data_IF_605128897964
#
_entry.id   IF_605128897964
#
_cell.length_a   1.000
_cell.length_b   1.000
_cell.length_c   1.000
_cell.angle_alpha   90.00
_cell.angle_beta   90.00
_cell.angle_gamma   90.00
#
_symmetry.space_group_name_H-M   'P 1'
#
loop_
_entity.id
_entity.type
_entity.pdbx_description
1 polymer ?
#
# COMPACT_ATOMS: atom_id res chain seq x y z
N UNK A 1 29.02 19.86 16.67
CA UNK A 1 28.78 20.52 15.93
C UNK A 1 29.28 20.43 14.49
N UNK A 2 28.69 20.29 13.49
CA UNK A 2 29.30 20.48 12.22
C UNK A 2 28.23 21.19 11.41
N UNK A 3 28.59 22.44 11.34
CA UNK A 3 27.51 23.29 10.61
C UNK A 3 27.36 22.65 9.17
N UNK A 4 26.07 22.95 8.52
CA UNK A 4 25.53 22.22 7.68
C UNK A 4 25.05 23.39 6.90
N UNK A 5 26.41 24.27 5.69
CA UNK A 5 26.01 25.62 5.14
C UNK A 5 24.54 25.38 4.08
N UNK A 6 23.43 26.11 4.44
CA UNK A 6 22.27 26.23 3.17
C UNK A 6 23.25 26.87 2.43
N UNK A 7 23.01 26.28 1.14
CA UNK A 7 23.22 27.14 -0.44
C UNK A 7 21.83 27.10 -0.60
N UNK A 8 21.55 28.33 -0.86
CA UNK A 8 19.94 29.26 -1.77
C UNK A 8 20.62 29.29 -3.11
N UNK A 9 19.91 29.37 -4.43
CA UNK A 9 19.64 29.30 -5.47
C UNK A 9 20.63 30.69 -6.45
N UNK A 10 21.45 30.21 -7.29
CA UNK A 10 21.91 31.80 -8.26
C UNK A 10 21.37 30.69 -9.79
N UNK A 11 19.90 31.84 -10.45
CA UNK A 11 20.36 31.83 -11.38
C UNK A 11 21.15 31.60 -12.24
N UNK A 12 20.28 31.04 -13.98
CA UNK A 12 20.89 31.05 -15.03
C UNK A 12 21.84 31.85 -15.89
N UNK A 13 22.96 31.78 -16.30
CA UNK A 13 23.42 32.21 -17.72
C UNK A 13 24.10 31.28 -18.45
N UNK A 14 24.34 30.77 -19.67
CA UNK A 14 25.07 30.33 -20.70
C UNK A 14 26.06 30.90 -21.09
N UNK A 15 27.42 30.27 -20.79
CA UNK A 15 28.50 30.00 -22.08
C UNK A 15 29.70 28.96 -22.05
N UNK A 16 29.80 28.52 -22.58
CA UNK A 16 31.09 27.82 -22.98
C UNK A 16 32.51 27.23 -22.33
N UNK A 17 32.04 25.52 -22.54
CA UNK A 17 33.50 25.35 -23.19
C UNK A 17 34.03 25.22 -22.51
N UNK A 18 34.72 23.50 -21.56
CA UNK A 18 36.00 22.98 -21.84
C UNK A 18 36.18 21.48 -21.02
N UNK A 19 36.12 20.02 -21.11
CA UNK A 19 36.11 19.05 -20.37
C UNK A 19 37.26 19.02 -19.85
N UNK A 20 37.52 18.05 -18.94
CA UNK A 20 38.24 17.17 -18.86
C UNK A 20 37.95 15.41 -18.02
N UNK A 21 37.88 14.60 -18.60
CA UNK A 21 38.22 13.15 -17.91
C UNK A 21 37.70 12.85 -16.45
N UNK A 22 36.53 11.98 -16.94
CA UNK A 22 35.77 11.26 -15.33
C UNK A 22 36.73 10.44 -14.97
N UNK A 23 36.32 10.80 -13.18
CA UNK A 23 36.98 10.02 -12.01
C UNK A 23 35.61 9.34 -11.93
N UNK A 24 36.46 7.54 -11.80
CA UNK A 24 35.03 6.76 -11.79
C UNK A 24 34.55 6.34 -10.45
N UNK A 25 33.69 6.99 -10.38
CA UNK A 25 32.97 6.33 -8.84
C UNK A 25 31.65 5.65 -9.29
N UNK A 26 31.72 4.75 -9.46
CA UNK A 26 30.96 3.47 -9.49
C UNK A 26 29.81 3.29 -7.60
N UNK A 27 29.19 3.64 -8.24
CA UNK A 27 27.66 4.16 -7.22
C UNK A 27 27.18 2.55 -7.58
N UNK A 28 27.51 1.10 -6.23
CA UNK A 28 27.05 0.23 -6.49
C UNK A 28 25.24 0.30 -6.25
N UNK A 29 23.98 -0.23 -7.01
CA UNK A 29 22.96 -0.50 -5.82
C UNK A 29 22.66 -1.47 -5.23
N UNK A 30 21.96 -1.11 -4.25
CA UNK A 30 21.68 -1.66 -2.96
C UNK A 30 20.86 -2.94 -3.14
N UNK A 31 20.64 -3.45 -4.09
CA UNK A 31 20.12 -4.73 -5.02
C UNK A 31 20.65 -5.82 -5.58
N UNK A 32 21.87 -7.05 -4.75
CA UNK A 32 21.55 -8.00 -4.90
C UNK A 32 22.13 -9.14 -3.99
N UNK A 33 21.19 -10.16 -3.71
CA UNK A 33 21.16 -10.96 -2.97
C UNK A 33 22.19 -12.27 -3.54
N UNK A 34 23.52 -12.13 -2.79
CA UNK A 34 24.32 -13.05 -2.82
C UNK A 34 24.05 -14.42 -1.97
N UNK A 35 24.61 -15.53 -2.16
CA UNK A 35 24.13 -16.58 -1.79
C UNK A 35 24.97 -17.12 -0.42
N UNK A 36 24.52 -17.63 0.17
CA UNK A 36 25.49 -18.14 1.61
C UNK A 36 27.00 -18.51 0.98
N UNK A 37 27.67 -17.60 1.55
CA UNK A 37 29.16 -17.89 1.67
C UNK A 37 29.70 -17.94 2.89
N UNK A 38 30.68 -18.48 3.57
CA UNK A 38 31.71 -18.09 4.72
C UNK A 38 31.78 -17.18 4.73
N UNK A 39 31.77 -16.42 5.97
CA UNK A 39 32.37 -14.94 6.79
C UNK A 39 31.96 -13.39 5.87
N UNK A 40 30.91 -12.59 6.06
CA UNK A 40 30.72 -11.70 6.34
C UNK A 40 31.40 -10.90 6.52
N UNK A 41 32.66 -10.17 5.59
CA UNK A 41 33.86 -9.59 6.43
C UNK A 41 33.59 -8.16 6.61
N UNK A 42 32.55 -7.67 6.17
CA UNK A 42 32.09 -6.24 5.78
C UNK A 42 31.12 -5.71 7.15
N UNK A 43 31.24 -5.10 7.68
CA UNK A 43 30.01 -4.82 8.80
C UNK A 43 28.59 -3.99 8.12
N UNK A 44 27.36 -4.67 8.40
CA UNK A 44 26.08 -4.55 7.65
C UNK A 44 25.43 -2.56 7.76
N UNK A 45 26.19 -2.29 8.48
CA UNK A 45 25.92 -0.69 8.52
C UNK A 45 27.03 0.61 7.74
N UNK A 46 27.91 0.39 8.49
CA UNK A 46 29.55 1.33 8.23
C UNK A 46 29.83 0.63 6.93
N UNK A 47 29.90 -0.70 6.31
CA UNK A 47 30.46 -1.23 5.27
C UNK A 47 32.54 -1.68 5.85
N UNK A 48 32.49 -1.24 6.53
CA UNK A 48 33.97 -1.30 7.18
C UNK A 48 34.30 -3.01 7.32
N UNK A 49 35.63 -3.81 6.90
CA UNK A 49 36.28 -4.78 7.72
C UNK A 49 36.18 -4.54 9.14
N UNK A 50 36.36 -5.63 9.64
CA UNK A 50 36.68 -5.86 11.25
C UNK A 50 36.96 -7.17 11.43
N UNK A 51 38.41 -7.60 12.11
CA UNK A 51 38.56 -9.08 12.40
C UNK A 51 37.29 -9.57 13.26
N UNK A 52 37.01 -8.77 14.05
CA UNK A 52 36.05 -8.91 15.45
C UNK A 52 34.26 -8.69 15.29
N UNK A 53 34.16 -9.15 13.48
CA UNK A 53 32.71 -9.09 13.47
C UNK A 53 31.38 -9.90 14.19
N UNK A 54 30.57 -9.02 14.88
CA UNK A 54 29.45 -9.79 15.55
C UNK A 54 28.24 -9.95 15.12
N UNK A 55 27.85 -11.48 14.61
CA UNK A 55 26.92 -11.56 14.29
C UNK A 55 25.04 -10.98 15.09
N UNK A 56 24.37 -10.68 14.10
CA UNK A 56 22.97 -10.44 14.85
C UNK A 56 22.48 -11.75 15.59
N UNK A 57 22.40 -11.80 16.71
CA UNK A 57 21.87 -13.00 17.76
C UNK A 57 20.56 -13.12 17.48
N UNK A 58 19.61 -12.28 16.80
CA UNK A 58 18.40 -13.03 16.45
C UNK A 58 18.72 -14.18 15.18
N UNK A 59 19.48 -13.49 13.89
CA UNK A 59 18.92 -13.91 12.58
C UNK A 59 20.31 -14.90 11.95
N UNK A 60 21.36 -14.48 12.89
CA UNK A 60 22.51 -14.57 12.17
C UNK A 60 23.20 -14.72 10.93
N UNK A 61 22.28 -13.93 10.43
CA UNK A 61 22.09 -13.65 8.53
C UNK A 61 23.53 -12.32 8.33
N UNK A 62 23.54 -11.49 9.32
CA UNK A 62 24.19 -10.41 9.54
C UNK A 62 25.00 -10.42 10.51
N UNK A 63 25.94 -9.54 9.91
CA UNK A 63 27.24 -9.33 10.72
C UNK A 63 27.35 -7.40 10.96
N UNK A 64 27.79 -7.14 12.42
CA UNK A 64 28.35 -5.82 12.62
C UNK A 64 30.19 -6.02 13.33
N UNK A 65 30.67 -4.34 13.21
CA UNK A 65 31.90 -4.53 13.36
C UNK A 65 31.52 -4.13 15.15
N UNK A 66 30.50 -3.61 15.56
CA UNK A 66 30.35 -2.77 16.93
C UNK A 66 28.43 -3.16 17.29
N UNK A 67 28.42 -3.01 18.64
CA UNK A 67 26.99 -3.10 19.14
C UNK A 67 26.36 -1.26 18.95
N UNK A 68 27.23 -0.82 18.71
CA UNK A 68 26.92 1.07 17.73
C UNK A 68 26.14 0.66 16.76
N UNK A 69 26.83 -0.26 15.61
CA UNK A 69 26.46 -0.26 13.94
C UNK A 69 24.86 -1.21 14.06
N UNK A 70 25.16 -2.19 14.62
CA UNK A 70 24.12 -2.96 14.85
C UNK A 70 22.55 -2.14 15.51
N UNK A 71 22.65 -1.18 16.37
CA UNK A 71 22.23 -0.72 17.11
C UNK A 71 21.35 0.71 16.09
N UNK A 72 22.35 1.12 15.11
CA UNK A 72 22.02 1.88 14.46
C UNK A 72 21.37 1.58 13.19
N UNK A 73 21.76 0.14 12.60
CA UNK A 73 21.19 -0.67 11.74
C UNK A 73 19.81 -1.16 11.83
N UNK A 74 19.69 -1.29 13.16
CA UNK A 74 18.54 -1.98 13.91
C UNK A 74 17.00 -1.47 13.20
N UNK A 75 16.54 -0.40 12.97
CA UNK A 75 15.02 0.25 12.33
C UNK A 75 15.34 -0.33 11.26
N UNK A 76 16.31 -0.87 10.20
CA UNK A 76 15.52 -0.85 9.00
C UNK A 76 16.10 -3.21 8.92
N UNK A 77 16.93 -3.46 9.80
CA UNK A 77 16.95 -4.59 10.47
C UNK A 77 15.95 -6.31 10.77
N UNK A 78 15.23 -4.62 11.26
CA UNK A 78 14.26 -5.73 12.30
C UNK A 78 13.28 -6.44 11.19
N UNK A 79 12.89 -5.63 10.12
CA UNK A 79 11.86 -6.52 9.33
C UNK A 79 12.06 -8.01 8.82
N UNK A 80 13.55 -7.67 8.60
CA UNK A 80 14.08 -8.82 7.72
C UNK A 80 15.18 -9.73 8.66
N UNK A 81 15.00 -9.63 10.30
CA UNK A 81 15.07 -9.99 11.55
C UNK A 81 14.39 -11.56 11.71
N UNK A 82 14.87 -12.79 11.93
CA UNK A 82 14.01 -13.52 12.51
C UNK A 82 13.41 -13.44 14.23
N UNK A 83 13.05 -12.49 14.48
CA UNK A 83 12.74 -12.03 15.86
C UNK A 83 11.33 -12.85 16.43
N UNK A 84 11.40 -13.92 16.92
CA UNK A 84 9.88 -14.02 17.18
C UNK A 84 9.03 -13.00 17.97
N UNK A 85 9.11 -12.03 18.26
CA UNK A 85 8.23 -10.93 18.78
C UNK A 85 7.84 -9.42 17.43
N UNK A 86 6.31 -9.36 17.65
CA UNK A 86 5.69 -8.34 17.20
C UNK A 86 7.00 -6.96 17.09
N UNK A 87 7.02 -6.50 15.81
CA UNK A 87 8.02 -5.83 15.52
C UNK A 87 6.64 -4.22 16.13
N UNK A 88 7.49 -3.16 16.79
CA UNK A 88 6.83 -2.12 17.56
C UNK A 88 6.69 -0.72 16.03
N UNK A 89 5.27 -0.42 16.20
CA UNK A 89 4.94 0.34 15.78
C UNK A 89 5.73 1.70 14.94
N UNK A 90 6.69 2.14 16.08
CA UNK A 90 7.67 3.14 15.94
C UNK A 90 8.37 2.83 14.99
N UNK A 91 8.88 1.45 14.43
CA UNK A 91 9.97 1.20 13.28
C UNK A 91 9.14 1.21 12.48
N UNK A 92 7.78 0.90 11.84
CA UNK A 92 7.26 1.31 10.89
C UNK A 92 7.34 2.60 10.17
N UNK A 93 6.68 3.24 11.49
CA UNK A 93 6.73 4.94 10.96
C UNK A 93 7.94 4.93 10.54
N UNK A 94 9.42 4.99 11.49
CA UNK A 94 10.74 5.40 11.27
C UNK A 94 11.26 5.31 9.64
N UNK A 95 10.66 3.51 9.29
CA UNK A 95 10.89 3.10 7.89
C UNK A 95 10.44 3.87 7.03
N UNK A 96 8.71 4.46 7.38
CA UNK A 96 8.19 4.96 6.30
C UNK A 96 8.37 6.72 6.09
N UNK A 97 8.67 7.04 7.29
CA UNK A 97 9.65 8.24 7.14
C UNK A 97 10.80 8.62 6.44
N UNK A 98 11.67 7.52 6.18
CA UNK A 98 13.10 7.04 5.67
C UNK A 98 12.79 7.13 4.54
N UNK A 99 11.54 6.43 3.65
CA UNK A 99 11.10 6.17 2.43
C UNK A 99 10.61 7.86 2.12
N UNK A 100 10.27 8.68 2.60
CA UNK A 100 9.58 9.77 2.54
C UNK A 100 7.91 9.47 2.06
N UNK A 101 7.63 8.22 2.93
CA UNK A 101 6.37 7.89 2.07
C UNK A 101 5.35 7.97 3.71
N UNK A 102 3.63 7.93 3.40
CA UNK A 102 2.91 8.43 4.68
C UNK A 102 2.98 6.63 5.03
N UNK A 103 2.49 6.79 6.70
CA UNK A 103 2.55 5.38 7.06
C UNK A 103 1.48 4.22 6.87
N UNK A 104 1.74 3.38 6.23
CA UNK A 104 1.07 1.90 5.72
C UNK A 104 0.28 1.45 7.03
N UNK A 105 0.88 1.20 7.85
CA UNK A 105 0.95 -0.30 8.57
C UNK A 105 -0.63 0.64 9.68
N UNK A 106 -1.05 -0.16 9.68
CA UNK A 106 -2.86 0.44 10.82
C UNK A 106 -2.60 0.64 11.58
N UNK A 107 -1.77 -0.04 12.58
CA UNK A 107 -1.60 0.38 13.89
C UNK A 107 -0.83 1.44 14.34
N UNK A 108 0.18 1.57 13.41
CA UNK A 108 1.19 2.86 13.41
C UNK A 108 0.33 3.95 13.00
N UNK A 109 -0.38 3.96 12.00
CA UNK A 109 -1.39 5.35 11.36
C UNK A 109 -2.21 5.66 13.39
N UNK A 110 -2.83 4.61 13.82
CA UNK A 110 -3.80 4.92 15.16
C UNK A 110 -2.75 5.83 15.94
N UNK A 111 -1.32 4.68 16.06
CA UNK A 111 -0.50 5.35 17.71
C UNK A 111 0.01 6.73 17.26
N UNK A 112 0.23 7.42 15.82
CA UNK A 112 1.01 8.28 15.58
C UNK A 112 -0.26 9.44 14.84
N UNK A 113 -1.56 9.35 14.56
CA UNK A 113 -2.26 10.69 14.32
C UNK A 113 -2.34 10.44 13.05
N UNK A 114 -1.84 9.89 12.44
CA UNK A 114 -2.27 9.70 10.61
C UNK A 114 -3.64 9.11 10.23
N UNK A 115 -4.14 8.29 11.58
CA UNK A 115 -6.01 7.88 11.07
C UNK A 115 -6.66 8.85 11.45
N UNK A 116 -6.33 9.47 12.39
CA UNK A 116 -7.14 10.88 13.04
C UNK A 116 -7.19 11.55 11.76
N UNK A 117 -5.88 12.53 11.74
CA UNK A 117 -5.82 13.30 10.20
C UNK A 117 -6.34 12.76 8.89
N UNK A 118 -6.47 11.72 8.59
CA UNK A 118 -7.35 11.08 7.01
C UNK A 118 -8.73 11.57 7.63
N UNK A 119 -9.38 11.19 8.61
CA UNK A 119 -10.36 11.31 8.81
C UNK A 119 -11.02 12.08 9.14
N UNK A 120 -10.49 13.25 9.93
CA UNK A 120 -10.83 14.46 10.43
C UNK A 120 -10.33 15.92 9.98
N UNK A 121 -9.59 15.86 9.20
CA UNK A 121 -8.86 17.21 8.54
C UNK A 121 -8.91 16.35 6.60
N UNK A 122 -8.49 17.77 5.85
CA UNK A 122 -7.92 17.28 4.45
C UNK A 122 -7.04 17.98 4.07
N UNK A 123 -7.05 17.80 2.68
CA UNK A 123 -5.49 18.24 2.16
C UNK A 123 -4.22 17.75 2.56
N UNK A 124 -3.57 18.15 2.72
CA UNK A 124 -1.81 18.15 3.25
C UNK A 124 -1.90 17.53 4.48
N UNK A 125 -2.94 17.12 5.33
CA UNK A 125 -2.54 16.76 7.13
C UNK A 125 -1.60 16.14 7.50
N UNK A 126 -1.39 14.64 6.37
CA UNK A 126 -0.86 13.57 6.77
C UNK A 126 0.32 13.52 6.59
N UNK A 127 0.59 14.31 5.25
CA UNK A 127 2.13 15.20 4.61
C UNK A 127 2.70 15.99 6.03
N UNK A 128 1.88 16.65 6.42
CA UNK A 128 2.47 18.00 7.87
C UNK A 128 2.53 16.54 8.81
N UNK A 129 1.62 15.78 9.14
CA UNK A 129 2.52 14.88 10.67
C UNK A 129 4.06 13.71 9.81
N UNK A 130 3.79 13.78 8.71
CA UNK A 130 5.39 13.01 8.44
C UNK A 130 6.40 13.92 8.25
N UNK A 131 6.43 15.16 8.35
CA UNK A 131 6.92 16.31 7.86
C UNK A 131 7.57 16.49 9.76
N UNK A 132 6.51 16.67 10.67
CA UNK A 132 6.56 17.12 11.62
C UNK A 132 7.47 16.05 12.31
N UNK A 133 7.20 14.62 12.38
CA UNK A 133 7.61 13.24 12.88
C UNK A 133 9.07 13.12 11.73
N UNK A 134 9.36 13.55 10.72
CA UNK A 134 10.39 13.11 10.14
C UNK A 134 11.89 15.08 10.86
N UNK A 135 11.63 15.56 11.04
CA UNK A 135 12.05 16.49 11.99
C UNK A 135 12.60 16.13 13.28
N UNK A 136 11.80 15.12 13.94
CA UNK A 136 11.82 14.83 15.34
C UNK A 136 12.97 13.84 15.29
N UNK A 137 13.29 13.30 13.79
CA UNK A 137 14.14 12.36 14.25
C UNK A 137 15.86 12.97 13.47
N UNK A 138 15.24 14.00 12.88
CA UNK A 138 16.68 14.84 12.04
C UNK A 138 16.86 15.58 13.77
N UNK A 139 16.29 16.20 14.54
CA UNK A 139 17.06 16.56 15.83
C UNK A 139 17.06 16.18 16.60
N UNK A 140 17.38 14.38 16.41
CA UNK A 140 17.90 13.47 17.17
C UNK A 140 16.70 12.49 18.03
N UNK A 141 15.71 12.80 17.91
CA UNK A 141 14.82 11.78 18.83
C UNK A 141 14.61 10.71 18.36
N UNK A 142 15.18 9.48 19.34
CA UNK A 142 15.56 7.99 18.86
C UNK A 142 13.75 7.57 18.94
N UNK A 143 13.96 6.14 18.33
CA UNK A 143 12.42 5.52 18.20
C UNK A 143 12.30 5.07 19.70
N UNK A 144 13.30 4.98 20.54
CA UNK A 144 12.94 4.66 21.60
C UNK A 144 12.04 5.44 22.45
N UNK A 145 12.77 6.82 22.24
CA UNK A 145 12.39 8.12 23.12
C UNK A 145 10.79 7.80 22.43
N UNK A 146 10.60 8.20 21.20
CA UNK A 146 9.41 8.55 20.25
C UNK A 146 8.19 7.38 20.95
N UNK A 147 8.36 5.94 21.04
CA UNK A 147 7.15 5.15 21.45
C UNK A 147 7.35 5.31 22.92
N UNK A 148 8.17 5.57 23.78
CA UNK A 148 8.09 5.99 24.97
C UNK A 148 7.22 7.38 25.43
N UNK A 149 7.22 8.13 24.96
CA UNK A 149 6.21 9.27 24.44
C UNK A 149 4.36 8.66 23.93
N UNK A 150 4.91 7.97 23.48
CA UNK A 150 3.58 7.65 22.96
C UNK A 150 2.66 6.31 23.64
N UNK A 151 3.43 5.52 24.27
CA UNK A 151 2.91 5.07 25.49
C UNK A 151 2.66 5.74 26.46
N UNK A 152 2.88 6.61 26.81
CA UNK A 152 3.03 7.56 28.04
C UNK A 152 1.41 8.46 27.49
N UNK A 153 1.11 8.69 26.77
CA UNK A 153 0.42 10.00 26.04
C UNK A 153 1.11 11.46 26.49
N UNK A 154 2.28 11.31 25.94
CA UNK A 154 2.89 12.43 25.72
C UNK A 154 3.94 13.35 25.39
N UNK A 155 2.88 12.77 23.83
CA UNK A 155 3.41 12.97 22.18
C UNK A 155 3.84 14.38 22.06
N UNK A 156 2.29 14.99 22.44
CA UNK A 156 2.12 16.70 22.44
C UNK A 156 2.89 17.64 23.17
N UNK A 157 2.94 17.07 24.12
CA UNK A 157 4.09 17.82 25.56
C UNK A 157 5.63 17.52 24.90
N UNK A 158 6.42 16.51 24.47
CA UNK A 158 7.43 16.22 24.15
C UNK A 158 7.66 16.63 22.62
N UNK A 159 6.79 16.57 21.71
CA UNK A 159 7.17 17.68 20.59
C UNK A 159 7.34 19.20 20.79
N UNK A 160 6.24 19.71 21.21
CA UNK A 160 6.53 20.92 21.49
C UNK A 160 7.83 21.44 22.29
N UNK A 161 8.14 20.75 23.46
CA UNK A 161 9.47 21.09 23.94
C UNK A 161 10.58 20.83 22.81
N UNK A 162 10.49 20.06 21.97
CA UNK A 162 11.60 19.76 21.33
C UNK A 162 12.15 20.86 20.14
N UNK A 163 10.54 20.92 19.34
CA UNK A 163 10.71 22.17 18.68
C UNK A 163 10.92 23.45 18.89
N UNK A 164 10.65 23.92 20.39
CA UNK A 164 10.01 25.55 21.05
C UNK A 164 12.12 24.96 21.39
N UNK A 165 13.04 24.51 21.77
CA UNK A 165 13.94 24.37 21.74
C UNK A 165 15.20 25.05 20.65
N UNK A 166 14.33 25.04 19.09
CA UNK A 166 14.74 25.66 18.38
C UNK A 166 14.37 27.13 18.24
N UNK A 167 14.74 28.45 17.29
CA UNK A 167 14.35 29.84 16.94
C UNK A 167 13.24 29.57 16.31
N UNK A 168 12.37 30.48 16.40
CA UNK A 168 11.31 30.36 16.09
C UNK A 168 10.77 29.78 14.03
N UNK A 169 12.58 30.52 13.41
CA UNK A 169 12.36 30.35 11.99
C UNK A 169 12.35 28.90 11.65
N UNK A 170 13.10 27.64 12.33
CA UNK A 170 13.86 27.07 12.55
C UNK A 170 12.86 26.19 12.58
N UNK A 171 11.71 25.89 12.75
CA UNK A 171 10.62 24.72 13.44
C UNK A 171 9.83 24.58 11.74
N UNK A 172 9.87 25.20 10.87
CA UNK A 172 8.91 24.90 10.05
C UNK A 172 7.65 25.05 9.57
N UNK A 173 6.97 24.96 8.51
CA UNK A 173 5.20 25.33 8.47
C UNK A 173 4.64 23.97 9.09
N UNK A 174 5.20 23.14 9.24
CA UNK A 174 4.09 22.18 10.37
C UNK A 174 4.25 21.96 11.46
N UNK A 175 5.54 22.90 12.13
CA UNK A 175 5.08 22.96 13.81
C UNK A 175 3.97 23.78 13.92
N UNK A 176 3.80 25.38 13.83
CA UNK A 176 2.54 25.94 13.72
C UNK A 176 1.38 25.14 13.04
N UNK A 177 1.10 24.73 12.30
CA UNK A 177 -0.26 23.71 11.64
C UNK A 177 -0.03 22.74 13.12
N UNK A 178 0.51 21.96 13.67
CA UNK A 178 0.87 20.81 14.83
C UNK A 178 -0.35 21.75 15.65
N UNK A 179 0.41 22.92 16.38
CA UNK A 179 -0.40 23.35 17.41
C UNK A 179 -1.91 23.77 17.36
N UNK A 180 -2.68 24.18 16.34
CA UNK A 180 -3.39 24.32 15.95
C UNK A 180 -4.21 22.60 15.88
N UNK A 181 -3.37 21.49 15.95
CA UNK A 181 -3.91 20.27 15.72
C UNK A 181 -3.54 19.16 16.77
N UNK A 182 -3.58 19.73 17.75
CA UNK A 182 -2.70 19.16 18.95
C UNK A 182 -3.88 17.86 19.48
N UNK A 183 -5.06 18.08 18.99
CA UNK A 183 -6.54 16.78 18.90
C UNK A 183 -5.84 15.71 18.82
N UNK A 184 -4.91 15.67 17.43
CA UNK A 184 -4.46 14.05 16.33
C UNK A 184 -3.91 13.36 17.39
N UNK A 185 -3.08 14.17 18.23
CA UNK A 185 -2.59 13.45 19.07
C UNK A 185 -2.30 13.39 20.89
N UNK A 186 -3.82 13.73 21.00
CA UNK A 186 -3.56 13.71 22.37
C UNK A 186 -4.76 12.39 23.16
N UNK A 187 -5.02 11.49 22.45
CA UNK A 187 -5.54 10.31 22.50
C UNK A 187 -7.23 10.61 22.67
N UNK A 188 -7.48 11.94 22.38
CA UNK A 188 -8.93 11.78 22.49
C UNK A 188 -9.79 10.85 21.07
N UNK A 189 -11.16 10.43 21.42
CA UNK A 189 -11.45 9.58 20.08
C UNK A 189 -11.53 10.65 18.60
N UNK A 190 -11.90 10.01 18.10
CA UNK A 190 -11.95 10.74 16.58
C UNK A 190 -14.36 11.35 16.42
N UNK A 191 -14.21 12.52 16.57
CA UNK A 191 -15.57 12.68 16.40
C UNK A 191 -16.31 12.51 15.24
N UNK A 192 -16.98 11.55 15.42
CA UNK A 192 -18.20 11.14 14.13
C UNK A 192 -18.46 11.67 13.31
N UNK A 193 -18.70 13.19 13.78
CA UNK A 193 -19.81 14.35 12.69
C UNK A 193 -18.78 14.81 12.01
N UNK A 194 -17.71 15.22 12.59
CA UNK A 194 -16.35 15.83 11.78
C UNK A 194 -16.10 15.12 10.75
N UNK A 195 -15.76 13.46 11.11
CA UNK A 195 -15.32 12.45 9.89
C UNK A 195 -16.28 12.27 9.14
N UNK A 196 -17.61 12.27 9.51
CA UNK A 196 -18.80 11.68 8.55
C UNK A 196 -18.59 13.33 7.53
N UNK A 197 -18.46 14.96 8.44
CA UNK A 197 -18.70 15.70 6.96
C UNK A 197 -17.41 15.51 6.12
N UNK A 198 -15.73 15.41 6.48
CA UNK A 198 -14.31 15.52 6.09
C UNK A 198 -15.14 14.15 5.13
N UNK A 199 -15.68 12.99 5.07
CA UNK A 199 -15.70 12.24 3.93
C UNK A 199 -16.58 12.48 3.31
N UNK A 200 -18.18 13.44 3.44
CA UNK A 200 -18.86 13.85 2.45
C UNK A 200 -18.46 14.94 1.65
N UNK A 201 -17.27 15.84 1.89
CA UNK A 201 -17.25 17.23 0.95
C UNK A 201 -15.92 16.18 0.28
N UNK A 202 -14.94 15.43 0.81
CA UNK A 202 -14.16 14.53 0.20
C UNK A 202 -14.38 13.97 -1.11
N UNK A 203 -15.86 13.29 -1.07
CA UNK A 203 -16.33 12.34 -1.80
C UNK A 203 -16.98 13.26 -3.02
N UNK A 204 -17.75 14.73 -2.40
CA UNK A 204 -17.64 16.04 -3.60
C UNK A 204 -16.95 16.15 -4.28
N UNK A 205 -15.81 16.87 -3.58
CA UNK A 205 -14.46 17.03 -4.40
C UNK A 205 -14.16 15.82 -5.26
N UNK A 206 -13.96 14.68 -5.31
CA UNK A 206 -13.41 13.32 -6.29
C UNK A 206 -15.01 13.47 -7.13
N UNK A 207 -15.90 13.57 -6.74
CA UNK A 207 -16.87 13.56 -8.03
C UNK A 207 -16.88 14.94 -8.78
N UNK A 208 -16.63 15.92 -8.42
CA UNK A 208 -16.45 17.60 -9.10
C UNK A 208 -15.41 17.48 -10.40
N UNK A 209 -14.22 16.72 -10.24
CA UNK A 209 -13.12 16.29 -10.79
C UNK A 209 -13.15 15.25 -12.28
N UNK A 210 -14.58 13.98 -11.71
CA UNK A 210 -14.51 12.99 -12.76
C UNK A 210 -15.41 13.93 -13.27
N UNK A 211 -16.81 14.79 -12.54
CA UNK A 211 -17.49 15.28 -13.43
C UNK A 211 -17.12 16.80 -14.51
N UNK A 212 -16.25 16.98 -14.02
CA UNK A 212 -15.28 18.17 -14.82
C UNK A 212 -14.88 17.57 -16.29
N UNK A 213 -14.27 16.20 -15.95
CA UNK A 213 -13.39 15.28 -16.67
C UNK A 213 -14.60 14.80 -18.14
N UNK A 214 -15.82 14.77 -17.44
CA UNK A 214 -17.02 14.54 -18.50
C UNK A 214 -17.44 15.44 -19.36
N UNK A 215 -16.87 16.68 -18.76
CA UNK A 215 -17.47 18.00 -19.68
C UNK A 215 -18.70 18.79 -18.88
N UNK A 216 -18.43 17.99 -17.60
CA UNK A 216 -19.81 18.98 -16.86
C UNK A 216 -18.48 20.16 -15.94
N UNK A 217 -19.53 21.04 -15.61
CA UNK A 217 -19.28 21.99 -14.87
C UNK A 217 -18.31 22.18 -13.41
N UNK A 218 -17.50 22.55 -13.14
CA UNK A 218 -16.26 22.46 -11.95
C UNK A 218 -17.14 22.40 -10.43
N UNK A 219 -18.06 23.62 -10.57
CA UNK A 219 -18.91 24.50 -9.78
C UNK A 219 -20.19 23.45 -9.56
N UNK A 220 -20.36 22.01 -10.58
CA UNK A 220 -21.61 21.53 -9.79
C UNK A 220 -21.89 21.37 -8.84
N UNK A 221 -23.24 21.23 -8.17
CA UNK A 221 -23.99 20.93 -7.11
C UNK A 221 -23.87 19.52 -7.28
N UNK A 222 -23.70 18.70 -5.44
CA UNK A 222 -24.11 17.18 -5.80
C UNK A 222 -25.61 16.79 -6.46
N UNK A 223 -26.87 17.46 -6.62
CA UNK A 223 -27.86 17.21 -7.09
C UNK A 223 -27.81 17.34 -8.60
N UNK A 224 -27.16 18.15 -9.00
CA UNK A 224 -26.98 18.55 -10.65
C UNK A 224 -26.03 17.15 -11.13
N UNK A 225 -25.16 16.96 -10.41
CA UNK A 225 -24.05 15.29 -10.72
C UNK A 225 -24.95 14.30 -10.70
N UNK A 226 -25.73 14.01 -9.33
CA UNK A 226 -26.61 12.92 -9.61
C UNK A 226 -27.38 12.73 -10.60
N UNK A 227 -28.05 14.07 -10.87
CA UNK A 227 -29.20 14.28 -11.72
C UNK A 227 -28.88 13.72 -13.43
N UNK A 228 -27.54 14.17 -13.62
CA UNK A 228 -26.79 13.98 -15.06
C UNK A 228 -26.29 12.24 -15.19
N UNK A 229 -25.75 12.01 -13.45
CA UNK A 229 -25.44 10.54 -13.87
C UNK A 229 -26.05 9.44 -13.97
N UNK A 230 -27.66 9.93 -13.44
CA UNK A 230 -28.95 8.66 -13.53
C UNK A 230 -29.30 8.73 -15.00
N UNK A 231 -28.57 9.54 -15.78
CA UNK A 231 -28.75 9.24 -17.31
C UNK A 231 -28.13 8.76 -18.03
N UNK A 232 -27.17 8.00 -17.48
CA UNK A 232 -25.83 7.75 -18.00
C UNK A 232 -26.27 5.73 -17.69
N UNK A 233 -25.45 5.14 -18.31
CA UNK A 233 -25.58 3.55 -18.39
C UNK A 233 -24.97 3.10 -17.08
N UNK A 234 -25.22 2.04 -16.64
CA UNK A 234 -24.34 1.57 -15.47
C UNK A 234 -23.13 1.50 -15.67
N UNK A 235 -22.81 1.11 -16.76
CA UNK A 235 -20.98 1.21 -17.14
C UNK A 235 -20.73 2.01 -16.93
N UNK A 236 -21.31 3.74 -17.59
CA UNK A 236 -20.54 4.50 -17.62
C UNK A 236 -20.65 5.28 -16.71
N UNK A 237 -21.55 4.84 -15.39
CA UNK A 237 -21.50 5.26 -14.43
C UNK A 237 -20.42 5.10 -13.60
N UNK A 238 -20.26 3.56 -13.26
CA UNK A 238 -19.03 2.82 -13.25
C UNK A 238 -18.08 3.44 -13.53
N UNK A 239 -17.47 3.75 -14.99
CA UNK A 239 -16.12 4.41 -15.75
C UNK A 239 -15.99 6.32 -14.50
N UNK A 240 -17.50 6.47 -14.75
CA UNK A 240 -17.37 8.18 -13.70
C UNK A 240 -16.87 7.65 -12.45
N UNK A 241 -17.21 6.35 -11.76
CA UNK A 241 -17.19 6.33 -10.02
C UNK A 241 -15.50 5.80 -10.02
N UNK A 242 -14.91 5.28 -11.04
CA UNK A 242 -13.37 4.43 -10.97
C UNK A 242 -12.64 6.08 -11.41
N UNK A 243 -13.08 6.96 -12.81
CA UNK A 243 -12.18 8.07 -13.44
C UNK A 243 -12.29 9.04 -11.93
N UNK A 244 -13.29 8.99 -11.16
CA UNK A 244 -13.06 10.17 -9.80
C UNK A 244 -12.20 9.76 -9.05
N UNK A 245 -12.00 8.55 -8.64
CA UNK A 245 -10.95 7.91 -7.90
C UNK A 245 -10.16 8.25 -8.64
N UNK A 246 -9.65 7.99 -9.67
CA UNK A 246 -8.35 7.97 -10.12
C UNK A 246 -7.68 9.39 -10.13
N UNK A 247 -8.04 10.32 -11.12
CA UNK A 247 -8.55 12.02 -10.72
C UNK A 247 -8.19 12.21 -9.36
N UNK A 248 -8.48 12.08 -8.14
CA UNK A 248 -8.08 11.94 -6.71
C UNK A 248 -6.88 11.39 -6.20
N UNK A 249 -5.98 10.43 -7.42
CA UNK A 249 -4.49 9.97 -7.01
C UNK A 249 -5.13 8.88 -5.86
N UNK A 250 -6.08 8.62 -5.36
CA UNK A 250 -6.84 7.23 -4.61
C UNK A 250 -7.03 6.41 -5.45
N UNK A 251 -7.63 4.72 -5.04
CA UNK A 251 -7.32 3.58 -5.75
C UNK A 251 -8.60 2.81 -5.05
N UNK A 252 -9.29 2.29 -6.33
CA UNK A 252 -10.46 0.96 -5.28
C UNK A 252 -10.09 0.81 -3.82
N UNK A 253 -10.32 0.09 -3.18
CA UNK A 253 -10.57 -0.87 -1.67
C UNK A 253 -11.27 -2.23 -2.37
N UNK A 254 -10.87 -2.93 -1.88
CA UNK A 254 -11.42 -4.50 -1.96
C UNK A 254 -12.79 -4.70 -1.89
N UNK A 255 -13.76 -3.58 -0.99
CA UNK A 255 -15.01 -3.42 -1.22
C UNK A 255 -15.40 -2.98 -2.33
N UNK A 256 -15.28 -2.23 -3.10
CA UNK A 256 -15.54 -1.85 -4.05
C UNK A 256 -15.85 -3.06 -5.10
N UNK A 257 -16.84 -2.72 -5.98
CA UNK A 257 -16.79 -3.63 -7.51
C UNK A 257 -15.66 -3.09 -8.55
N UNK A 258 -15.02 -1.71 -8.50
CA UNK A 258 -14.21 -1.76 -9.54
C UNK A 258 -12.62 -2.05 -8.64
N UNK A 259 -12.53 -2.66 -7.92
CA UNK A 259 -11.44 -3.93 -7.69
C UNK A 259 -11.59 -4.74 -8.89
N UNK A 260 -12.94 -5.31 -9.03
CA UNK A 260 -12.66 -6.36 -9.74
C UNK A 260 -12.50 -5.80 -11.11
N UNK A 261 -13.93 -4.97 -11.36
CA UNK A 261 -14.00 -4.80 -12.97
C UNK A 261 -12.87 -4.04 -13.55
N UNK A 262 -11.53 -3.32 -12.35
CA UNK A 262 -10.75 -2.30 -13.27
C UNK A 262 -9.80 -2.97 -12.81
N UNK A 263 -9.52 -4.71 -12.79
CA UNK A 263 -8.50 -5.33 -12.85
C UNK A 263 -7.46 -5.34 -11.80
N UNK A 264 -7.71 -4.77 -10.58
CA UNK A 264 -6.81 -4.79 -9.25
C UNK A 264 -6.99 -5.49 -8.60
N UNK A 265 -8.13 -6.66 -8.74
CA UNK A 265 -7.71 -8.38 -8.19
C UNK A 265 -6.52 -9.09 -8.72
N UNK A 266 -5.91 -8.41 -9.82
CA UNK A 266 -5.38 -9.47 -10.62
C UNK A 266 -3.64 -8.98 -9.67
N UNK A 267 -3.46 -7.71 -9.27
CA UNK A 267 -2.41 -7.33 -7.80
C UNK A 267 -1.79 -8.19 -7.09
N UNK A 268 -0.69 -8.55 -6.31
CA UNK A 268 -0.57 -9.28 -5.23
C UNK A 268 -0.71 -8.29 -4.35
N UNK A 269 -1.12 -8.88 -3.10
CA UNK A 269 -0.79 -8.35 -2.00
C UNK A 269 0.62 -7.59 -1.69
N UNK A 270 1.00 -6.34 -1.35
CA UNK A 270 2.29 -5.88 -1.08
C UNK A 270 2.28 -4.88 -1.64
N UNK A 271 1.15 -3.64 -2.39
CA UNK A 271 1.53 -2.51 -2.50
C UNK A 271 1.54 -2.31 -4.73
N UNK A 272 1.96 -3.77 -5.06
CA UNK A 272 1.57 -3.95 -5.99
C UNK A 272 0.24 -2.66 -6.80
N UNK A 273 -0.84 -2.82 -6.02
CA UNK A 273 -1.76 -2.34 -6.76
C UNK A 273 -1.84 -0.54 -6.80
N UNK A 274 -0.79 0.17 -6.05
CA UNK A 274 -0.43 1.61 -5.73
C UNK A 274 0.21 1.81 -7.50
N UNK A 275 1.12 0.91 -8.27
CA UNK A 275 1.57 1.20 -9.37
C UNK A 275 0.35 0.80 -10.15
N UNK A 276 -0.68 0.27 -10.30
CA UNK A 276 -1.99 -0.17 -11.41
C UNK A 276 -2.36 1.70 -10.84
N UNK A 277 -2.51 1.87 -9.96
CA UNK A 277 -3.31 2.90 -9.69
C UNK A 277 -2.57 4.28 -10.35
N UNK A 278 -1.47 4.17 -10.24
CA UNK A 278 -0.64 5.34 -11.25
C UNK A 278 -0.91 5.19 -12.08
N UNK A 279 -0.71 3.98 -13.11
CA UNK A 279 -0.62 3.88 -14.62
C UNK A 279 -2.18 4.20 -14.81
N UNK A 280 -3.60 4.15 -13.67
CA UNK A 280 -5.01 4.18 -14.37
C UNK A 280 -4.71 5.59 -14.40
N UNK A 281 -4.19 6.43 -13.03
CA UNK A 281 -4.14 7.80 -13.31
C UNK A 281 -3.64 8.82 -14.57
N UNK A 282 -2.45 8.40 -15.01
CA UNK A 282 -2.22 8.26 -16.12
C UNK A 282 -2.81 8.33 -17.36
N UNK A 283 -3.43 7.14 -17.22
CA UNK A 283 -4.34 6.97 -18.42
C UNK A 283 -5.20 7.79 -18.49
N UNK A 284 -5.90 8.51 -17.61
CA UNK A 284 -6.98 8.94 -17.75
C UNK A 284 -6.82 10.82 -17.93
N UNK A 285 -5.40 10.92 -17.36
CA UNK A 285 -4.86 12.07 -18.36
C UNK A 285 -4.61 12.34 -19.51
N UNK A 286 -4.82 11.32 -20.49
CA UNK A 286 -3.87 11.04 -21.71
C UNK A 286 -5.35 10.58 -22.71
N UNK A 287 -6.72 9.97 -22.28
CA UNK A 287 -7.85 9.79 -22.78
C UNK A 287 -8.73 10.99 -22.87
N UNK A 288 -9.78 10.97 -23.63
CA UNK A 288 -11.24 11.45 -23.12
C UNK A 288 -12.26 11.02 -22.00
N UNK A 289 -13.22 11.38 -21.74
CA UNK A 289 -14.22 9.67 -20.94
C UNK A 289 -14.75 9.10 -21.75
N UNK A 290 -15.16 9.30 -22.84
CA UNK A 290 -15.95 8.21 -23.94
C UNK A 290 -15.00 7.56 -24.53
N UNK A 291 -13.25 8.00 -24.61
CA UNK A 291 -12.61 6.99 -24.96
C UNK A 291 -12.67 5.82 -24.00
N UNK A 292 -12.29 6.22 -22.84
CA UNK A 292 -12.52 5.38 -21.58
C UNK A 292 -13.68 4.79 -21.34
N UNK A 293 -14.59 5.21 -21.36
CA UNK A 293 -15.82 4.41 -21.25
C UNK A 293 -15.73 3.11 -22.83
N UNK A 294 -15.80 3.88 -23.77
CA UNK A 294 -15.91 2.45 -24.45
C UNK A 294 -14.82 1.26 -24.79
N UNK A 295 -13.82 1.65 -24.03
CA UNK A 295 -12.79 0.82 -24.30
C UNK A 295 -13.17 0.07 -22.94
N UNK A 296 -13.28 0.66 -21.50
CA UNK A 296 -14.49 -0.53 -20.81
C UNK A 296 -15.74 -1.12 -21.08
N UNK A 297 -17.03 -0.88 -21.66
CA UNK A 297 -17.79 -1.68 -22.54
C UNK A 297 -16.79 -2.40 -23.55
N UNK A 298 -16.28 -2.29 -24.03
CA UNK A 298 -15.49 -3.45 -25.00
C UNK A 298 -14.59 -4.38 -24.74
N UNK A 299 -14.19 -4.05 -23.51
CA UNK A 299 -13.11 -4.95 -22.91
C UNK A 299 -11.97 -4.78 -23.11
N UNK A 300 -11.17 -3.50 -23.71
CA UNK A 300 -10.44 -3.33 -24.42
C UNK A 300 -9.26 -2.57 -23.55
N UNK A 301 -9.76 -2.09 -22.35
CA UNK A 301 -8.73 -1.13 -21.59
C UNK A 301 -7.03 -1.42 -22.01
N UNK A 302 -6.41 -2.98 -21.66
CA UNK A 302 -5.44 -2.98 -22.25
C UNK A 302 -5.17 -2.52 -23.28
N UNK A 303 -5.74 -2.28 -23.97
CA UNK A 303 -5.33 -2.38 -25.57
C UNK A 303 -5.42 -0.75 -25.68
N UNK A 304 -6.13 0.25 -24.84
CA UNK A 304 -6.18 1.56 -24.14
C UNK A 304 -4.63 2.27 -23.55
N UNK A 305 -4.38 1.26 -22.97
CA UNK A 305 -2.96 1.32 -22.05
C UNK A 305 -1.79 1.36 -23.07
N UNK A 306 -2.04 0.23 -24.23
CA UNK A 306 -0.97 0.88 -25.52
C UNK A 306 -1.27 1.83 -25.71
N UNK A 307 -1.93 1.87 -26.28
CA UNK A 307 -2.14 2.88 -27.40
C UNK A 307 -1.60 4.33 -27.05
N UNK A 308 -2.31 4.20 -25.68
CA UNK A 308 -1.71 6.00 -25.03
C UNK A 308 -0.40 6.01 -24.49
N UNK A 309 0.66 4.83 -24.62
CA UNK A 309 1.97 4.86 -24.43
C UNK A 309 2.71 4.31 -23.26
N UNK A 310 1.70 3.76 -22.35
CA UNK A 310 1.86 3.20 -20.87
C UNK A 310 2.13 1.50 -21.32
N UNK A 311 2.47 0.93 -22.18
CA UNK A 311 2.86 -0.03 -22.27
C UNK A 311 1.89 -1.30 -21.99
N UNK A 312 2.51 -2.64 -22.23
CA UNK A 312 1.60 -4.07 -22.50
C UNK A 312 1.42 -3.75 -20.70
N UNK A 313 0.59 -4.65 -20.63
CA UNK A 313 -0.35 -4.89 -19.12
C UNK A 313 -0.11 -6.01 -18.80
N UNK A 314 0.27 -6.59 -17.36
CA UNK A 314 1.02 -8.10 -17.07
C UNK A 314 -0.52 -9.30 -17.69
N UNK A 315 0.38 -10.31 -17.76
CA UNK A 315 -0.72 -11.90 -18.24
C UNK A 315 -1.82 -11.53 -17.18
N UNK A 316 -1.98 -11.40 -16.00
CA UNK A 316 -3.14 -11.47 -15.10
C UNK A 316 -4.12 -10.33 -14.91
N UNK A 317 -3.91 -9.34 -15.55
CA UNK A 317 -4.37 -8.09 -15.52
C UNK A 317 -5.42 -7.88 -16.41
N UNK A 318 -4.56 -8.43 -17.77
CA UNK A 318 -5.06 -8.86 -19.47
C UNK A 318 -6.44 -9.79 -19.29
N UNK A 319 -6.10 -10.72 -18.47
CA UNK A 319 -7.02 -12.15 -18.42
C UNK A 319 -8.21 -11.73 -17.48
N UNK A 320 -7.74 -10.71 -16.69
CA UNK A 320 -8.99 -10.27 -16.06
C UNK A 320 -10.25 -9.20 -16.86
N UNK A 321 -9.35 -8.39 -17.35
CA UNK A 321 -9.93 -7.33 -18.13
C UNK A 321 -10.69 -7.82 -19.55
N UNK A 322 -10.11 -9.31 -19.83
CA UNK A 322 -10.76 -9.20 -21.13
C UNK A 322 -12.12 -9.56 -21.43
N UNK A 323 -12.32 -10.18 -20.01
CA UNK A 323 -14.13 -10.73 -20.01
C UNK A 323 -14.92 -8.93 -19.14
N UNK A 324 -13.98 -8.25 -18.53
CA UNK A 324 -14.57 -7.13 -17.90
C UNK A 324 -15.55 -6.15 -18.97
N UNK A 325 -16.37 -5.62 -18.28
CA UNK A 325 -17.04 -5.70 -16.92
C UNK A 325 -18.10 -6.53 -16.98
N UNK A 326 -18.06 -7.45 -17.90
CA UNK A 326 -19.20 -8.82 -18.04
C UNK A 326 -19.09 -10.11 -17.83
N UNK A 327 -18.00 -10.48 -17.71
CA UNK A 327 -17.48 -11.87 -16.72
C UNK A 327 -15.84 -11.53 -16.76
N UNK A 328 -15.86 -12.46 -15.75
CA UNK A 328 -14.80 -12.76 -14.78
C UNK A 328 -14.70 -14.73 -14.53
N UNK A 329 -13.31 -14.86 -14.69
CA UNK A 329 -12.84 -16.52 -14.58
C UNK A 329 -13.76 -16.61 -12.78
N UNK A 330 -14.03 -17.35 -12.49
CA UNK A 330 -14.19 -17.37 -11.25
C UNK A 330 -13.87 -17.46 -10.17
N UNK A 331 -11.68 -18.01 -10.86
CA UNK A 331 -10.52 -17.67 -9.84
C UNK A 331 -10.36 -16.10 -9.39
N UNK A 332 -11.05 -14.82 -10.29
CA UNK A 332 -10.83 -13.57 -9.61
C UNK A 332 -11.47 -13.08 -8.99
N UNK A 333 -13.06 -14.15 -8.73
CA UNK A 333 -14.06 -14.09 -7.52
C UNK A 333 -13.87 -14.00 -6.57
N UNK A 334 -12.82 -15.80 -6.16
CA UNK A 334 -12.58 -16.71 -5.65
C UNK A 334 -11.22 -15.27 -4.68
N UNK A 335 -10.46 -14.01 -5.62
CA UNK A 335 -9.41 -13.85 -5.33
C UNK A 335 -9.63 -12.88 -4.80
N UNK A 336 -11.08 -11.78 -5.18
CA UNK A 336 -11.71 -10.69 -4.91
C UNK A 336 -12.53 -10.87 -3.26
N UNK A 337 -12.70 -12.14 -3.49
CA UNK A 337 -13.08 -12.95 -1.90
C UNK A 337 -12.11 -12.76 -0.85
N UNK A 338 -11.24 -13.45 -1.05
CA UNK A 338 -10.03 -13.28 -0.03
C UNK A 338 -9.09 -12.09 0.02
N UNK A 339 -9.12 -11.32 -0.91
CA UNK A 339 -8.90 -9.96 -0.70
C UNK A 339 -9.67 -9.10 0.07
N UNK A 340 -10.77 -9.12 0.65
CA UNK A 340 -11.82 -8.67 1.87
C UNK A 340 -11.93 -9.06 3.22
N UNK A 341 -11.54 -10.55 2.73
CA UNK A 341 -11.68 -11.40 4.04
C UNK A 341 -9.92 -10.98 4.76
N UNK A 342 -8.85 -10.55 3.77
CA UNK A 342 -7.60 -9.75 4.34
C UNK A 342 -7.55 -8.68 4.64
N UNK A 343 -8.11 -8.23 4.62
CA UNK A 343 -8.92 -6.35 4.54
C UNK A 343 -9.44 -5.74 5.66
N UNK A 344 -10.27 -7.27 6.16
CA UNK A 344 -11.29 -6.82 7.00
C UNK A 344 -11.02 -7.31 8.41
N UNK A 345 -11.63 -6.86 9.52
CA UNK A 345 -11.25 -6.96 11.08
C UNK A 345 -11.38 -8.48 11.38
N UNK A 346 -10.84 -8.91 12.23
CA UNK A 346 -10.77 -10.47 12.53
C UNK A 346 -12.85 -10.33 13.36
N UNK A 347 -13.23 -11.17 12.68
CA UNK A 347 -15.05 -11.29 13.14
C UNK A 347 -16.03 -11.33 12.82
N UNK A 348 -15.29 -10.21 11.11
CA UNK A 348 -15.97 -9.84 9.65
C UNK A 348 -16.69 -11.21 9.00
N UNK A 349 -18.36 -11.03 8.77
CA UNK A 349 -18.74 -12.52 8.14
C UNK A 349 -18.74 -11.52 6.65
N UNK A 350 -18.43 -12.81 5.61
CA UNK A 350 -18.03 -12.55 4.07
C UNK A 350 -18.67 -13.77 3.55
N UNK A 351 -19.32 -13.52 2.68
CA UNK A 351 -20.05 -14.90 1.56
C UNK A 351 -19.16 -15.00 0.32
N UNK A 352 -18.20 -15.97 -0.47
CA UNK A 352 -17.76 -16.00 -1.63
C UNK A 352 -19.39 -15.57 -2.93
N UNK A 353 -18.87 -15.35 -3.93
CA UNK A 353 -19.73 -15.31 -4.62
C UNK A 353 -20.14 -16.50 -5.32
N UNK A 354 -21.36 -16.83 -5.99
CA UNK A 354 -22.17 -18.34 -5.74
C UNK A 354 -20.76 -19.25 -6.71
N UNK A 355 -20.43 -18.36 -8.05
CA UNK A 355 -19.21 -19.20 -8.79
C UNK A 355 -17.95 -19.53 -8.08
N UNK A 356 -17.44 -18.41 -7.03
CA UNK A 356 -16.09 -18.68 -6.14
C UNK A 356 -16.68 -20.24 -5.06
N UNK A 357 -18.21 -19.85 -4.63
CA UNK A 357 -18.31 -21.18 -3.98
C UNK A 357 -18.64 -21.82 -3.96
N UNK A 358 -19.46 -22.51 -5.46
CA UNK A 358 -18.92 -23.91 -5.71
C UNK A 358 -17.50 -24.67 -6.64
N UNK A 359 -16.58 -23.98 -7.15
CA UNK A 359 -15.88 -24.00 -7.55
C UNK A 359 -14.70 -24.22 -6.58
N UNK A 360 -14.68 -23.52 -5.52
CA UNK A 360 -13.62 -23.27 -5.05
C UNK A 360 -13.78 -24.02 -3.71
N UNK A 361 -14.69 -24.92 -3.33
CA UNK A 361 -15.03 -26.12 -2.29
C UNK A 361 -15.60 -25.44 -1.23
N UNK A 362 -16.46 -23.77 -1.36
CA UNK A 362 -17.02 -23.58 0.25
C UNK A 362 -18.46 -23.86 0.34
N UNK A 363 -19.42 -24.49 -1.17
CA UNK A 363 -20.06 -25.36 -1.26
C UNK A 363 -20.04 -26.63 -0.44
N UNK A 364 -19.28 -27.35 0.03
CA UNK A 364 -18.98 -28.68 0.53
C UNK A 364 -18.16 -28.45 2.02
N UNK A 365 -18.24 -26.86 2.63
CA UNK A 365 -18.37 -26.74 3.82
C UNK A 365 -19.57 -27.20 4.78
N UNK A 366 -18.87 -27.79 6.36
CA UNK A 366 -20.08 -28.09 7.03
C UNK A 366 -20.46 -27.45 8.21
N UNK A 367 -19.55 -26.83 8.00
CA UNK A 367 -19.74 -25.26 9.00
C UNK A 367 -18.26 -24.73 9.61
N UNK A 368 -17.79 -23.81 10.43
CA UNK A 368 -17.69 -22.53 10.06
C UNK A 368 -15.76 -22.95 10.43
N UNK A 369 -15.85 -24.11 10.91
CA UNK A 369 -13.85 -24.50 10.86
C UNK A 369 -13.67 -24.95 9.51
N UNK A 370 -14.47 -25.67 8.10
CA UNK A 370 -14.40 -25.87 6.99
C UNK A 370 -14.14 -24.79 6.01
N UNK A 371 -15.13 -23.57 6.70
CA UNK A 371 -14.62 -22.42 6.25
C UNK A 371 -13.48 -21.92 6.75
N UNK A 372 -12.82 -22.12 7.60
CA UNK A 372 -11.85 -21.28 8.27
C UNK A 372 -10.37 -21.86 7.24
N UNK A 373 -10.88 -23.22 7.35
CA UNK A 373 -9.58 -24.16 6.92
C UNK A 373 -9.65 -24.21 5.27
N UNK A 374 -10.41 -23.09 4.62
CA UNK A 374 -10.49 -22.64 2.84
C UNK A 374 -10.46 -21.00 2.81
N UNK A 375 -10.75 -20.55 3.66
CA UNK A 375 -10.13 -18.96 3.72
C UNK A 375 -8.62 -18.89 3.96
N UNK A 376 -7.81 -19.53 5.60
CA UNK A 376 -6.29 -19.82 5.51
C UNK A 376 -5.76 -20.53 4.08
N UNK A 377 -6.44 -21.42 3.49
CA UNK A 377 -5.74 -22.27 2.43
C UNK A 377 -5.50 -20.93 1.30
N UNK A 378 -6.55 -19.71 0.94
CA UNK A 378 -6.41 -19.88 -0.14
C UNK A 378 -6.09 -18.04 0.36
N UNK A 379 -5.98 -17.76 1.36
CA UNK A 379 -4.75 -16.97 1.87
C UNK A 379 -3.63 -16.68 1.60
N UNK A 380 -3.52 -18.30 1.95
CA UNK A 380 -1.86 -18.27 1.34
C UNK A 380 -1.75 -18.27 0.16
N UNK A 381 -2.41 -19.13 -0.60
CA UNK A 381 -1.88 -19.45 -2.27
C UNK A 381 -1.95 -17.91 -2.75
N UNK A 382 -3.04 -16.94 -2.39
CA UNK A 382 -2.84 -15.93 -3.34
C UNK A 382 -2.03 -14.50 -1.84
N UNK A 383 -1.27 -15.05 -1.30
CA UNK A 383 0.02 -14.17 -0.59
C UNK A 383 0.99 -14.26 -1.63
N UNK A 384 2.48 -12.92 -1.56
CA UNK A 384 3.01 -12.51 -2.35
C UNK A 384 3.83 -13.58 -2.40
N UNK A 385 3.96 -14.05 -1.58
CA UNK A 385 5.37 -15.20 -1.47
C UNK A 385 5.00 -16.74 -1.90
N UNK A 386 3.75 -16.64 -2.36
CA UNK A 386 3.39 -18.35 -2.60
C UNK A 386 3.65 -19.08 -3.83
N UNK A 387 4.06 -18.05 -4.56
CA UNK A 387 4.25 -18.38 -6.42
C UNK A 387 3.43 -19.12 -6.84
N UNK A 388 1.92 -19.21 -6.01
CA UNK A 388 0.93 -20.17 -6.86
C UNK A 388 0.26 -18.55 -8.08
N UNK A 389 -0.21 -19.45 -8.85
CA UNK A 389 -0.58 -18.36 -9.89
C UNK A 389 -2.04 -18.72 -10.23
N UNK A 390 -2.83 -17.58 -9.70
CA UNK A 390 -4.39 -17.99 -9.82
C UNK A 390 -4.99 -18.51 -11.21
N UNK A 391 -4.05 -18.48 -12.28
CA UNK A 391 -4.80 -18.70 -13.54
C UNK A 391 -4.52 -20.47 -13.68
N UNK A 392 -3.55 -21.06 -12.87
CA UNK A 392 -3.39 -22.36 -12.69
C UNK A 392 -4.20 -22.85 -11.64
N UNK A 393 -4.37 -21.85 -10.86
CA UNK A 393 -5.34 -22.70 -10.08
C UNK A 393 -6.87 -22.59 -10.84
N UNK A 394 -7.37 -21.91 -11.46
CA UNK A 394 -8.55 -21.86 -12.27
C UNK A 394 -8.75 -23.08 -13.41
N UNK A 395 -7.35 -23.57 -13.68
CA UNK A 395 -7.13 -24.60 -14.77
C UNK A 395 -6.86 -25.84 -14.03
N UNK A 396 -6.28 -25.70 -12.18
CA UNK A 396 -6.68 -27.13 -11.78
C UNK A 396 -7.96 -27.26 -11.45
N UNK A 397 -8.72 -26.40 -11.13
CA UNK A 397 -10.29 -26.60 -10.54
C UNK A 397 -11.54 -27.20 -12.31
N UNK A 398 -10.97 -26.79 -13.42
CA UNK A 398 -11.34 -27.15 -14.35
C UNK A 398 -11.05 -28.55 -14.62
N UNK A 399 -9.67 -29.04 -14.02
CA UNK A 399 -9.52 -30.46 -14.25
C UNK A 399 -9.91 -31.63 -13.11
N UNK A 400 -10.79 -30.77 -11.87
CA UNK A 400 -10.52 -31.79 -10.93
C UNK A 400 -9.62 -31.85 -9.80
N UNK A 401 -8.43 -31.19 -10.13
CA UNK A 401 -7.06 -31.36 -9.37
C UNK A 401 -6.86 -29.95 -8.34
N UNK A 402 -8.16 -29.60 -7.90
CA UNK A 402 -7.60 -28.45 -6.97
C UNK A 402 -6.69 -28.92 -5.49
N UNK A 403 -7.12 -30.47 -5.10
CA UNK A 403 -6.38 -30.81 -3.92
C UNK A 403 -4.77 -31.07 -4.43
N UNK A 404 -4.41 -31.56 -5.33
CA UNK A 404 -3.53 -31.79 -6.24
C UNK A 404 -2.27 -30.00 -6.17
N UNK A 405 -3.15 -29.35 -6.83
CA UNK A 405 -2.30 -28.05 -6.66
C UNK A 405 -2.20 -27.44 -5.63
N UNK A 406 -3.00 -27.52 -4.36
CA UNK A 406 -3.00 -27.05 -3.24
C UNK A 406 -1.80 -27.09 -2.72
N UNK A 407 -1.59 -28.73 -2.50
CA UNK A 407 -0.37 -29.70 -2.19
C UNK A 407 0.86 -29.08 -2.60
N UNK A 408 1.09 -28.46 -4.00
CA UNK A 408 2.61 -27.73 -4.40
C UNK A 408 3.15 -26.47 -3.62
N UNK A 409 2.23 -25.75 -2.84
CA UNK A 409 2.16 -24.44 -2.23
C UNK A 409 1.97 -24.71 -0.86
N UNK A 410 1.02 -25.45 -0.48
CA UNK A 410 0.30 -25.40 1.21
C UNK A 410 0.70 -26.93 1.87
N UNK A 411 1.30 -26.73 2.82
CA UNK A 411 1.68 -28.14 3.83
C UNK A 411 -0.30 -28.69 4.46
N UNK A 412 -1.12 -29.29 3.92
CA UNK A 412 -2.22 -29.59 4.02
C UNK A 412 -2.89 -30.51 5.77
N UNK A 413 -1.59 -30.94 6.11
CA UNK A 413 -1.60 -31.70 7.39
C UNK A 413 -1.69 -30.95 8.66
N UNK A 414 -2.93 -31.05 9.56
CA UNK A 414 -3.22 -32.17 9.88
C UNK A 414 -4.43 -32.39 9.15
N UNK A 415 -4.83 -31.89 8.70
CA UNK A 415 -6.78 -31.63 7.86
C UNK A 415 -6.74 -32.06 6.44
N UNK A 416 -5.47 -32.97 5.82
CA UNK A 416 -5.66 -33.67 4.83
C UNK A 416 -7.00 -34.37 4.34
N UNK A 417 -7.42 -34.73 4.76
CA UNK A 417 -9.09 -36.03 4.59
C UNK A 417 -9.91 -34.63 4.77
N UNK A 418 -10.27 -33.69 5.46
CA UNK A 418 -11.09 -32.32 5.12
C UNK A 418 -10.61 -31.74 3.92
N UNK A 419 -9.21 -31.27 3.56
CA UNK A 419 -9.43 -30.60 2.46
C UNK A 419 -9.41 -31.61 1.13
N UNK A 420 -9.33 -33.05 1.16
CA UNK A 420 -9.86 -34.14 0.25
C UNK A 420 -10.70 -34.32 -0.03
N UNK A 421 -12.18 -33.68 1.11
CA UNK A 421 -13.61 -33.41 0.49
C UNK A 421 -13.95 -32.34 0.61
N UNK A 422 -13.08 -31.08 1.04
CA UNK A 422 -13.75 -29.92 0.15
C UNK A 422 -13.31 -29.63 -0.82
N UNK A 423 -11.96 -30.13 -1.38
CA UNK A 423 -11.72 -29.48 -2.31
C UNK A 423 -11.79 -30.61 -3.49
N UNK A 424 -13.18 -30.97 -3.59
CA UNK A 424 -13.93 -32.20 -4.12
C UNK A 424 -14.50 -31.69 -5.11
N UNK A 425 -14.05 -31.79 -6.48
CA UNK A 425 -15.31 -30.98 -7.81
C UNK A 425 -16.34 -32.06 -7.94
N UNK A 426 -17.62 -31.92 -7.57
CA UNK A 426 -18.53 -32.12 -8.38
C UNK A 426 -18.87 -32.17 -10.13
#
# INVERSE_FOLDING_TARGET
MRVFEFCEPATDNLQGTTSPTPIDTMSVPWFMAAPASSDCTHCAWCGEESPDMKRCSGCRKIAYCSPKCQKDQWPAHIFDCKVNKPISTVYYLSRDIRNDVIPVDGQTRIDYGFDKASKTLRGDSENNLLSLYKGLFMLGVTEKELRKWQSEGTLVANIKKTYEALPPENRGGYYPWFLQHQDLLDGSPVDPNRATQVSIESNLAMWRKGWAYMGGSPDATELQMKAGLSALSPERTACFMFVSVALSSKRPNPFLPSWLTFGFVSTNCGGAEIGLGGLYQDLVKRCTFDEFCTAYETSTIPALFESKGLGKRDRLFCDVMAGSPRFCKSVWHLKHYIDKVVSSKPGSEHVPSPEAGYDYGYNNCKGIVDWKLLDDLYTKLFAENSGADPLQLHEAFQKGELLEFAKKYVKLAPWTAKYTRLLKTT
#
